data_IF_632039535517
#
_entry.id   IF_632039535517
#
_cell.length_a   1.000
_cell.length_b   1.000
_cell.length_c   1.000
_cell.angle_alpha   90.00
_cell.angle_beta   90.00
_cell.angle_gamma   90.00
#
_symmetry.space_group_name_H-M   'P 1'
#
loop_
_entity.id
_entity.type
_entity.pdbx_description
1 polymer ?
#
# COMPACT_ATOMS: atom_id res chain seq x y z
N UNK A 1 -22.51 18.68 -13.41
CA UNK A 1 -21.64 18.40 -12.74
C UNK A 1 -20.85 17.67 -13.04
N UNK A 2 -19.05 17.58 -13.23
CA UNK A 2 -18.27 16.96 -13.08
C UNK A 2 -18.31 15.24 -12.44
N UNK A 3 -17.80 14.14 -12.92
CA UNK A 3 -17.89 13.34 -11.76
C UNK A 3 -17.07 12.94 -10.88
N UNK A 4 -17.19 12.25 -9.56
CA UNK A 4 -16.36 12.27 -8.80
C UNK A 4 -14.73 11.57 -9.62
N UNK A 5 -13.54 12.38 -9.05
CA UNK A 5 -12.56 11.83 -9.46
C UNK A 5 -12.63 9.84 -9.81
N UNK A 6 -11.98 9.65 -10.45
CA UNK A 6 -12.03 7.95 -10.84
C UNK A 6 -10.60 7.20 -10.47
N UNK A 7 -10.12 6.10 -9.81
CA UNK A 7 -9.73 5.52 -9.35
C UNK A 7 -9.70 3.86 -10.01
N UNK A 8 -7.93 3.50 -10.14
CA UNK A 8 -8.14 1.66 -10.91
C UNK A 8 -7.43 0.99 -9.26
N UNK A 9 -7.91 0.18 -8.71
CA UNK A 9 -7.18 -1.02 -8.33
C UNK A 9 -6.51 -1.66 -9.03
N UNK A 10 -4.63 -1.15 -8.91
CA UNK A 10 -3.49 -1.94 -9.30
C UNK A 10 -2.41 -2.28 -8.79
N UNK A 11 -2.08 -3.40 -9.28
CA UNK A 11 -1.03 -4.73 -8.95
C UNK A 11 0.45 -4.53 -9.66
N UNK A 12 -0.15 -4.55 -11.25
CA UNK A 12 1.15 -4.85 -11.95
C UNK A 12 1.46 -3.69 -12.78
N UNK A 13 2.56 -3.60 -13.23
CA UNK A 13 3.73 -2.08 -13.86
C UNK A 13 2.51 -1.97 -15.25
N UNK A 14 2.13 -3.04 -16.18
CA UNK A 14 1.05 -2.13 -16.94
C UNK A 14 -0.63 -1.52 -16.66
N UNK A 15 -0.73 -1.68 -15.76
CA UNK A 15 -2.05 -1.54 -15.24
C UNK A 15 -1.58 -0.12 -14.31
N UNK A 16 -0.52 0.39 -14.20
CA UNK A 16 -0.57 1.41 -13.51
C UNK A 16 -0.15 2.43 -15.23
N UNK A 17 0.56 1.71 -15.89
CA UNK A 17 0.46 2.74 -17.22
C UNK A 17 -0.33 3.38 -18.05
N UNK A 18 -1.27 2.10 -17.81
CA UNK A 18 -3.03 1.99 -18.23
C UNK A 18 -3.75 3.19 -17.52
N UNK A 19 -3.40 3.23 -16.08
CA UNK A 19 -4.27 4.67 -15.48
C UNK A 19 -3.49 5.40 -15.76
N UNK A 20 -2.46 5.77 -16.15
CA UNK A 20 -1.80 6.97 -16.39
C UNK A 20 -2.29 7.58 -18.18
N UNK A 21 -2.48 6.57 -18.85
CA UNK A 21 -2.94 6.86 -19.67
C UNK A 21 -4.25 7.26 -20.29
N UNK A 22 -5.22 7.02 -19.15
CA UNK A 22 -5.96 6.79 -19.04
C UNK A 22 -6.75 8.27 -18.19
N UNK A 23 -5.65 9.28 -17.77
CA UNK A 23 -6.04 10.18 -16.79
C UNK A 23 -6.59 10.14 -15.24
N UNK A 24 -6.43 8.33 -14.94
CA UNK A 24 -7.09 8.35 -13.82
C UNK A 24 -6.16 8.17 -12.44
N UNK A 25 -6.43 8.03 -10.99
CA UNK A 25 -6.10 7.36 -10.14
C UNK A 25 -5.41 6.48 -10.05
N UNK A 26 -4.52 5.62 -9.36
CA UNK A 26 -4.05 4.91 -9.28
C UNK A 26 -3.81 4.29 -7.70
N UNK A 27 -4.94 3.28 -7.25
CA UNK A 27 -5.00 2.82 -6.02
C UNK A 27 -4.02 1.46 -5.96
N UNK A 28 -2.85 1.06 -5.34
CA UNK A 28 -1.97 -0.15 -5.21
C UNK A 28 -2.63 -1.05 -3.80
N UNK A 29 -1.78 -1.76 -3.49
CA UNK A 29 -1.79 -2.54 -2.48
C UNK A 29 -0.31 -2.59 -2.16
N UNK A 30 -0.04 -2.36 -0.88
CA UNK A 30 1.45 -2.20 -0.37
C UNK A 30 2.09 -4.24 -0.20
N UNK A 31 1.78 -5.04 -0.84
CA UNK A 31 2.53 -6.54 -0.76
C UNK A 31 4.01 -6.07 -0.72
N UNK A 32 5.01 -5.74 -0.22
CA UNK A 32 6.03 -5.65 -0.66
C UNK A 32 7.02 -4.23 0.42
N UNK A 33 7.92 -3.85 0.42
CA UNK A 33 8.15 -3.04 0.40
C UNK A 33 8.78 -1.61 -0.47
N UNK A 34 8.59 -0.16 0.26
CA UNK A 34 8.34 1.08 -0.80
C UNK A 34 9.05 1.10 -1.94
N UNK A 35 10.48 0.74 -1.80
CA UNK A 35 11.13 0.81 -3.01
C UNK A 35 10.42 -0.05 -4.38
N UNK A 36 10.01 -0.84 -4.35
CA UNK A 36 9.19 -1.57 -5.51
C UNK A 36 8.25 -0.55 -6.31
N UNK A 37 7.58 -0.04 -5.06
CA UNK A 37 6.29 0.99 -5.24
C UNK A 37 6.81 1.90 -6.54
N UNK A 38 8.09 2.60 -5.93
CA UNK A 38 8.58 3.67 -6.78
C UNK A 38 8.72 3.89 -8.41
N UNK A 39 9.38 2.65 -8.79
CA UNK A 39 9.34 2.49 -10.10
C UNK A 39 8.23 2.47 -11.11
N UNK A 40 6.88 1.59 -10.72
CA UNK A 40 5.63 1.59 -10.55
C UNK A 40 4.62 3.32 -10.62
N UNK A 41 4.90 3.73 -9.69
CA UNK A 41 4.60 4.38 -9.81
C UNK A 41 5.15 5.89 -10.81
N UNK A 42 6.26 6.04 -11.53
CA UNK A 42 7.25 6.80 -12.01
C UNK A 42 6.36 6.33 -13.26
N UNK A 43 6.39 4.99 -13.59
CA UNK A 43 5.49 4.88 -15.10
C UNK A 43 4.15 4.99 -15.15
N UNK A 44 3.64 4.78 -14.28
CA UNK A 44 2.22 6.01 -14.01
C UNK A 44 2.28 7.65 -14.35
N UNK A 45 3.41 8.37 -13.49
CA UNK A 45 3.93 9.59 -13.44
C UNK A 45 4.01 10.22 -15.06
N UNK A 46 5.23 9.61 -15.77
CA UNK A 46 5.28 9.18 -16.92
C UNK A 46 4.04 9.71 -18.36
N UNK A 47 3.15 8.32 -17.71
CA UNK A 47 2.09 8.14 -18.92
C UNK A 47 0.85 8.73 -18.44
N UNK A 48 1.17 9.71 -17.53
CA UNK A 48 -0.24 10.74 -16.88
C UNK A 48 -0.14 12.20 -17.39
N UNK A 49 1.30 12.29 -17.32
CA UNK A 49 1.41 14.10 -18.47
C UNK A 49 0.61 13.90 -19.63
N UNK A 50 0.77 13.23 -20.21
CA UNK A 50 -0.26 13.27 -22.04
C UNK A 50 -2.10 12.66 -21.93
N UNK A 51 -1.63 11.43 -21.13
CA UNK A 51 -3.31 10.99 -20.68
C UNK A 51 -3.47 10.83 -21.97
N UNK A 52 -3.21 10.34 -23.19
CA UNK A 52 -4.08 10.26 -24.27
C UNK A 52 -5.27 9.41 -24.43
N UNK A 53 -5.74 8.78 -23.30
CA UNK A 53 -7.07 8.30 -23.42
C UNK A 53 -7.86 8.80 -22.52
N UNK A 54 -7.51 9.90 -22.24
CA UNK A 54 -8.07 10.51 -20.71
C UNK A 54 -9.90 10.10 -20.90
N UNK A 55 -10.13 9.42 -19.76
CA UNK A 55 -11.35 9.29 -19.53
C UNK A 55 -11.66 10.06 -18.13
N UNK A 56 -12.97 11.39 -18.21
CA UNK A 56 -13.66 12.16 -17.66
C UNK A 56 -13.06 13.36 -18.18
N UNK A 57 -13.77 14.07 -17.30
CA UNK A 57 -13.60 15.47 -17.44
C UNK A 57 -12.26 16.41 -16.78
N UNK A 58 -11.58 15.40 -16.16
CA UNK A 58 -9.76 15.94 -15.61
C UNK A 58 -9.29 14.77 -15.37
N UNK A 59 -7.89 15.01 -15.51
CA UNK A 59 -6.98 13.78 -14.69
C UNK A 59 -7.03 13.39 -13.29
N UNK A 60 -6.95 12.70 -12.74
CA UNK A 60 -6.75 11.96 -11.53
C UNK A 60 -5.35 12.06 -11.36
N UNK A 61 -4.69 12.93 -11.35
CA UNK A 61 -2.94 12.51 -11.18
C UNK A 61 -2.52 12.09 -9.56
N UNK A 62 -3.71 11.31 -8.97
CA UNK A 62 -3.31 10.50 -7.50
C UNK A 62 -2.95 9.02 -7.31
N UNK A 63 -2.29 8.94 -6.18
CA UNK A 63 -1.56 7.30 -6.10
C UNK A 63 -1.43 7.47 -4.87
N UNK A 64 -2.78 6.01 -4.43
CA UNK A 64 -3.03 5.93 -2.94
C UNK A 64 -2.34 4.29 -3.09
N UNK A 65 -2.00 3.84 -1.80
CA UNK A 65 -1.33 3.03 -1.05
C UNK A 65 -1.86 2.17 -0.26
N UNK A 66 -2.63 0.77 -0.41
CA UNK A 66 -3.30 0.52 0.82
C UNK A 66 -1.90 0.00 1.77
N UNK A 67 -2.20 -0.09 3.15
CA UNK A 67 -1.36 -0.95 4.35
C UNK A 67 -1.92 -1.50 5.16
N UNK A 68 -1.67 -2.37 6.33
CA UNK A 68 -2.39 -2.79 7.47
C UNK A 68 -1.51 -2.02 8.16
N UNK A 69 -2.66 -1.06 9.47
CA UNK A 69 -1.76 -0.03 10.16
C UNK A 69 -2.50 -0.14 11.25
N UNK A 70 -1.37 0.00 12.60
CA UNK A 70 -1.87 0.06 14.31
C UNK A 70 -1.23 1.18 14.62
N UNK A 71 -1.86 2.33 15.45
CA UNK A 71 -1.03 2.89 16.09
C UNK A 71 -1.58 2.63 17.57
N UNK A 72 -0.18 2.74 18.72
CA UNK A 72 -0.41 2.61 20.26
C UNK A 72 0.51 3.46 20.45
N UNK A 73 0.14 4.37 22.10
CA UNK A 73 1.48 5.12 22.44
C UNK A 73 2.53 4.03 22.90
N UNK A 74 2.22 2.99 22.81
CA UNK A 74 3.88 2.31 22.88
C UNK A 74 4.01 1.33 21.65
N UNK A 75 5.03 1.71 20.92
CA UNK A 75 5.53 0.92 20.07
C UNK A 75 5.45 -0.66 19.90
N UNK A 76 6.02 -1.15 21.36
CA UNK A 76 6.37 -2.28 21.13
C UNK A 76 4.90 -3.06 21.63
N UNK A 77 4.22 -2.49 22.28
CA UNK A 77 2.50 -3.03 22.65
C UNK A 77 1.81 -2.72 21.34
N UNK A 78 2.07 -2.43 20.10
CA UNK A 78 1.34 -1.53 19.05
C UNK A 78 1.86 -3.32 18.27
N UNK A 79 3.46 -3.50 18.21
CA UNK A 79 3.20 -4.58 17.39
C UNK A 79 3.36 -5.58 17.90
N UNK A 80 2.89 -5.91 19.01
CA UNK A 80 2.26 -7.28 19.88
C UNK A 80 1.00 -8.14 19.42
N UNK A 81 0.57 -6.79 19.39
CA UNK A 81 -1.10 -6.42 19.38
C UNK A 81 -1.46 -7.23 17.84
N UNK A 82 -0.62 -5.94 17.16
CA UNK A 82 -1.68 -5.88 15.24
C UNK A 82 -0.56 -6.49 14.86
N UNK A 83 1.02 -6.92 14.83
CA UNK A 83 1.83 -7.49 13.76
C UNK A 83 1.10 -9.01 13.72
N UNK A 84 0.78 -10.05 14.53
CA UNK A 84 0.25 -11.31 14.51
C UNK A 84 -0.92 -10.94 13.17
N UNK A 85 -1.76 -10.43 13.53
CA UNK A 85 -2.72 -9.79 13.43
C UNK A 85 -3.04 -9.28 11.52
N UNK A 86 -1.58 -8.65 11.16
CA UNK A 86 -1.35 -8.88 10.03
C UNK A 86 -0.91 -9.73 9.39
N UNK A 87 -0.07 -9.95 9.88
CA UNK A 87 0.35 -11.39 9.37
C UNK A 87 -0.80 -12.46 9.39
N UNK A 88 -1.75 -12.10 9.94
CA UNK A 88 -2.73 -13.65 9.40
C UNK A 88 -3.84 -12.94 8.18
N UNK A 89 -3.92 -11.86 8.31
CA UNK A 89 -4.64 -11.03 6.65
C UNK A 89 -3.97 -11.47 5.74
N UNK A 90 -2.41 -11.64 5.71
CA UNK A 90 -1.83 -12.03 4.45
C UNK A 90 -1.71 -13.67 3.93
N UNK A 91 -1.75 -14.43 5.07
CA UNK A 91 -1.78 -15.74 5.52
C UNK A 91 -3.47 -16.13 5.03
N UNK A 92 -4.33 -15.66 5.34
CA UNK A 92 -5.77 -15.82 5.62
C UNK A 92 -5.76 -15.75 3.80
N UNK A 93 -5.35 -14.25 2.75
CA UNK A 93 -5.33 -14.34 1.26
C UNK A 93 -5.16 -15.15 0.73
N UNK A 94 -3.85 -15.71 0.90
CA UNK A 94 -3.18 -16.74 0.77
C UNK A 94 -3.93 -18.04 0.24
N UNK A 95 -4.72 -18.55 1.95
CA UNK A 95 -4.96 -19.43 1.84
C UNK A 95 -6.61 -19.67 1.14
N UNK A 96 -7.05 -18.44 0.63
CA UNK A 96 -8.42 -18.40 0.24
C UNK A 96 -8.06 -18.50 -1.33
N UNK A 97 -7.02 -17.59 -1.94
CA UNK A 97 -6.40 -18.03 -3.43
C UNK A 97 -5.55 -18.99 -4.06
N UNK A 98 -4.77 -19.48 -3.12
CA UNK A 98 -4.01 -20.83 -3.17
C UNK A 98 -4.99 -22.12 -3.85
N UNK A 99 -6.28 -22.56 -3.21
CA UNK A 99 -6.90 -23.66 -3.88
C UNK A 99 -7.40 -23.08 -5.37
N UNK A 100 -7.51 -21.83 -5.04
CA UNK A 100 -7.88 -21.59 -7.17
C UNK A 100 -7.37 -21.55 -7.72
N UNK A 101 -5.98 -20.77 -6.84
CA UNK A 101 -4.29 -21.51 -8.34
C UNK A 101 -4.58 -22.64 -8.44
N UNK A 102 -4.64 -23.51 -7.97
CA UNK A 102 -4.47 -25.22 -7.81
C UNK A 102 -5.19 -25.60 -8.63
N UNK A 103 -6.29 -25.24 -9.09
CA UNK A 103 -7.26 -25.78 -10.20
C UNK A 103 -6.87 -25.44 -11.71
N UNK A 104 -6.16 -24.59 -11.52
CA UNK A 104 -5.64 -23.67 -13.27
C UNK A 104 -4.18 -24.39 -13.45
N UNK A 105 -3.42 -25.07 -11.89
CA UNK A 105 -1.90 -25.61 -12.21
C UNK A 105 -1.81 -26.51 -13.62
N UNK A 106 -2.33 -27.00 -14.34
CA UNK A 106 -2.37 -27.88 -15.68
C UNK A 106 -3.30 -27.40 -16.55
N UNK A 107 -3.75 -26.27 -16.33
CA UNK A 107 -4.90 -25.21 -17.51
C UNK A 107 -3.89 -24.10 -18.29
N UNK A 108 -4.15 -23.99 -19.27
CA UNK A 108 -3.51 -22.23 -19.86
C UNK A 108 -4.02 -21.29 -19.30
N UNK A 109 -3.59 -20.86 -18.15
CA UNK A 109 -4.05 -19.45 -17.46
C UNK A 109 -4.31 -18.29 -18.59
N UNK A 110 -4.97 -17.20 -18.70
CA UNK A 110 -5.32 -16.77 -19.48
C UNK A 110 -3.82 -15.57 -19.46
N UNK A 111 -3.35 -14.93 -20.47
CA UNK A 111 -2.13 -14.01 -20.34
C UNK A 111 -2.49 -12.93 -19.28
N UNK A 112 -3.49 -11.99 -19.35
CA UNK A 112 -4.47 -11.27 -18.37
C UNK A 112 -4.57 -11.42 -17.04
N UNK A 113 -4.30 -12.91 -16.80
CA UNK A 113 -4.54 -13.78 -15.61
C UNK A 113 -2.90 -14.06 -14.94
N UNK A 114 -1.97 -14.12 -15.68
CA UNK A 114 -0.83 -14.76 -15.70
C UNK A 114 -0.22 -13.75 -14.55
N UNK A 115 0.16 -12.39 -14.25
CA UNK A 115 0.72 -11.61 -13.28
C UNK A 115 -0.01 -12.04 -11.87
N UNK A 116 -1.26 -12.45 -11.85
CA UNK A 116 -1.99 -12.39 -10.83
C UNK A 116 -1.89 -13.61 -10.48
N UNK A 117 -1.83 -14.72 -11.14
CA UNK A 117 -1.42 -16.43 -10.66
C UNK A 117 0.02 -16.51 -9.99
N UNK A 118 1.06 -16.17 -10.62
CA UNK A 118 2.14 -15.93 -10.92
C UNK A 118 2.45 -14.75 -9.23
N UNK A 119 1.97 -14.12 -8.96
CA UNK A 119 2.15 -13.06 -7.77
C UNK A 119 1.36 -13.51 -6.67
N UNK A 120 0.37 -14.13 -6.81
CA UNK A 120 -0.72 -15.06 -5.55
C UNK A 120 -0.08 -16.33 -5.26
N UNK A 121 0.36 -17.21 -6.09
CA UNK A 121 1.01 -18.54 -6.36
C UNK A 121 2.04 -18.76 -5.68
N UNK A 122 3.22 -17.74 -6.52
CA UNK A 122 4.67 -17.65 -6.50
C UNK A 122 5.11 -16.81 -5.01
N UNK A 123 5.21 -18.21 -4.00
CA UNK A 123 6.27 -17.70 -2.70
C UNK A 123 7.61 -17.09 -3.37
N UNK A 124 7.52 -16.68 -4.60
CA UNK A 124 8.59 -15.79 -5.16
C UNK A 124 8.49 -14.26 -5.81
N UNK A 125 7.09 -13.64 -5.49
CA UNK A 125 6.62 -12.23 -5.92
C UNK A 125 6.97 -11.53 -4.54
N UNK A 126 7.02 -11.99 -3.25
CA UNK A 126 7.47 -11.82 -1.82
C UNK A 126 8.65 -11.67 -1.82
N UNK A 127 9.46 -12.69 -2.22
CA UNK A 127 10.87 -12.79 -2.62
C UNK A 127 11.48 -11.31 -2.75
N UNK A 128 11.12 -9.87 -2.30
CA UNK A 128 12.37 -8.94 -1.87
C UNK A 128 12.85 -8.79 -1.02
N UNK A 129 12.92 -10.50 -0.40
CA UNK A 129 13.59 -10.58 0.78
C UNK A 129 13.83 -12.29 0.23
N UNK A 130 15.47 -12.26 -0.30
CA UNK A 130 15.67 -13.60 -0.34
C UNK A 130 15.60 -14.93 0.21
N UNK A 131 15.79 -16.35 -0.63
CA UNK A 131 15.85 -17.40 0.19
C UNK A 131 15.51 -17.94 1.41
N UNK A 132 16.28 -16.86 1.93
CA UNK A 132 17.02 -17.47 3.35
C UNK A 132 15.50 -17.65 4.43
N UNK A 133 14.25 -17.11 4.22
CA UNK A 133 13.80 -17.11 5.44
C UNK A 133 12.38 -18.32 4.88
N UNK A 134 12.56 -19.04 5.27
CA UNK A 134 11.37 -20.07 4.15
C UNK A 134 10.46 -20.07 5.67
N UNK A 135 10.49 -19.69 6.85
CA UNK A 135 9.85 -19.21 8.06
C UNK A 135 9.26 -18.39 8.23
N UNK A 136 7.80 -18.70 8.33
CA UNK A 136 7.06 -17.24 7.87
C UNK A 136 8.21 -15.83 8.60
N UNK A 137 7.77 -14.74 7.37
CA UNK A 137 8.53 -13.82 7.69
C UNK A 137 8.31 -13.00 9.50
N UNK A 138 8.85 -12.87 10.24
CA UNK A 138 8.46 -12.57 11.55
C UNK A 138 7.33 -11.39 11.00
N UNK A 139 6.48 -10.51 11.79
CA UNK A 139 5.80 -9.80 11.82
C UNK A 139 6.66 -8.40 12.31
N UNK A 140 7.48 -8.35 12.88
CA UNK A 140 8.76 -7.19 13.39
C UNK A 140 9.36 -7.34 12.10
N UNK A 141 9.63 -7.79 11.40
CA UNK A 141 10.41 -8.07 10.24
C UNK A 141 9.40 -6.97 8.90
N UNK A 142 8.22 -7.63 8.53
CA UNK A 142 7.59 -6.73 7.90
C UNK A 142 6.80 -5.17 8.69
N UNK A 143 7.11 -5.01 9.38
CA UNK A 143 6.94 -3.49 10.20
C UNK A 143 7.60 -2.89 9.99
N UNK A 144 9.24 -3.46 10.13
CA UNK A 144 10.56 -2.61 9.89
C UNK A 144 11.32 -2.15 8.62
N UNK A 145 10.42 -3.33 8.08
CA UNK A 145 10.65 -3.01 6.45
C UNK A 145 9.61 -1.74 5.74
N UNK A 146 8.55 -1.65 6.65
CA UNK A 146 7.51 -0.83 6.32
C UNK A 146 6.43 -1.65 5.27
N UNK A 147 6.64 -2.75 5.41
CA UNK A 147 5.01 -3.58 4.49
C UNK A 147 4.17 -3.26 5.20
N UNK A 148 4.02 -3.17 6.82
CA UNK A 148 2.79 -2.94 7.88
C UNK A 148 3.57 -1.39 8.66
N UNK A 149 2.50 -0.67 8.85
CA UNK A 149 2.52 0.76 9.46
C UNK A 149 1.87 0.47 10.41
N UNK A 150 2.85 -0.58 11.63
CA UNK A 150 2.20 -0.53 13.19
C UNK A 150 3.85 0.04 14.10
N UNK A 151 2.93 0.29 15.11
CA UNK A 151 4.07 0.90 16.03
C UNK A 151 3.17 2.40 16.70
N UNK A 152 4.25 3.59 17.22
CA UNK A 152 3.71 4.33 18.05
C UNK A 152 3.45 5.45 17.40
N UNK A 153 3.06 6.85 17.17
CA UNK A 153 3.16 7.59 16.31
C UNK A 153 4.45 8.12 15.44
N UNK A 154 5.31 8.32 15.87
CA UNK A 154 7.00 8.33 14.76
C UNK A 154 6.76 7.07 14.32
N UNK A 155 6.72 5.94 14.75
CA UNK A 155 6.98 4.62 13.86
C UNK A 155 6.41 4.68 12.65
N UNK A 156 4.62 5.25 13.01
CA UNK A 156 3.71 4.82 11.63
C UNK A 156 4.17 6.16 10.74
N UNK A 157 4.14 7.65 11.47
CA UNK A 157 5.46 8.41 10.94
C UNK A 157 5.82 8.29 9.43
N UNK A 158 7.16 7.40 10.47
CA UNK A 158 8.54 7.13 9.42
C UNK A 158 7.90 6.04 8.14
N UNK A 159 6.73 5.09 8.50
CA UNK A 159 6.56 4.57 7.37
C UNK A 159 5.53 5.15 6.98
N UNK A 160 4.84 6.26 7.02
CA UNK A 160 4.01 6.95 5.86
C UNK A 160 4.95 7.84 4.85
N UNK A 161 6.84 7.92 5.58
CA UNK A 161 7.28 9.18 4.72
C UNK A 161 8.39 8.19 3.57
N UNK A 162 8.42 7.05 4.22
CA UNK A 162 8.86 5.99 3.27
C UNK A 162 8.09 5.77 2.22
N UNK A 163 6.82 5.79 2.11
CA UNK A 163 5.70 5.62 1.42
C UNK A 163 5.74 6.90 0.42
N UNK A 164 5.53 8.36 0.98
CA UNK A 164 5.63 9.45 0.61
C UNK A 164 7.01 9.84 0.03
N UNK A 165 8.05 9.37 0.53
CA UNK A 165 9.46 9.49 -0.56
C UNK A 165 9.66 8.40 -2.34
N UNK A 166 8.63 7.03 -2.17
CA UNK A 166 8.04 6.25 -3.18
C UNK A 166 7.18 7.15 -4.13
N UNK A 167 6.61 8.37 -3.79
CA UNK A 167 5.78 8.97 -4.56
C UNK A 167 3.83 8.52 -4.15
N UNK A 168 4.01 8.15 -3.24
CA UNK A 168 2.07 7.78 -3.31
C UNK A 168 1.56 8.95 -2.46
N UNK A 169 0.39 9.40 -2.75
CA UNK A 169 0.12 10.67 -2.39
C UNK A 169 -0.90 10.26 -1.28
N UNK A 170 -1.27 9.58 -1.32
CA UNK A 170 -2.30 8.86 0.02
C UNK A 170 -2.06 7.68 0.69
N UNK A 171 -2.51 7.61 1.85
CA UNK A 171 -2.33 6.01 2.53
C UNK A 171 -3.83 5.55 2.21
N UNK A 172 -4.01 4.48 2.19
CA UNK A 172 -5.08 3.38 3.00
C UNK A 172 -5.45 2.82 3.65
N UNK A 173 -5.38 3.07 5.20
CA UNK A 173 -5.08 2.20 6.51
C UNK A 173 -6.15 1.73 6.54
N UNK A 174 -5.74 -0.03 6.45
CA UNK A 174 -6.54 -0.91 7.36
C UNK A 174 -6.34 -1.06 8.99
N UNK A 175 -6.66 -0.19 9.75
CA UNK A 175 -7.11 -0.29 11.12
C UNK A 175 -7.97 -1.34 11.94
N UNK A 176 -8.82 -2.00 10.91
CA UNK A 176 -9.52 -2.95 11.19
C UNK A 176 -8.65 -4.29 11.03
N UNK A 177 -8.22 -4.76 11.37
CA UNK A 177 -7.31 -5.83 11.16
C UNK A 177 -7.86 -7.09 12.10
N UNK A 178 -7.68 -8.49 11.61
CA UNK A 178 -7.61 -9.60 12.19
C UNK A 178 -9.12 -9.22 13.72
N UNK A 179 -8.11 -9.92 14.66
CA UNK A 179 -8.92 -10.02 15.79
C UNK A 179 -8.40 -8.43 16.63
N UNK A 180 -7.73 -7.37 15.95
CA UNK A 180 -7.67 -6.04 17.20
C UNK A 180 -8.67 -5.45 18.14
N UNK A 181 -8.65 -5.51 19.38
CA UNK A 181 -9.85 -5.29 20.00
C UNK A 181 -10.09 -3.60 19.59
N UNK A 182 -11.91 -3.59 19.39
CA UNK A 182 -12.71 -2.09 18.78
C UNK A 182 -11.81 -1.26 19.87
N UNK A 183 -11.58 -1.13 21.33
CA UNK A 183 -11.29 0.22 21.90
C UNK A 183 -9.91 0.38 21.19
N UNK A 184 -9.21 -0.97 21.08
CA UNK A 184 -7.68 -0.46 20.64
C UNK A 184 -7.91 0.25 19.26
N UNK A 185 -8.83 -0.27 17.93
CA UNK A 185 -8.69 -0.07 16.83
C UNK A 185 -9.26 2.00 16.99
N UNK A 186 -10.41 2.14 18.31
CA UNK A 186 -10.49 3.32 18.10
C UNK A 186 -9.04 4.48 18.70
N UNK A 187 -8.24 3.78 19.77
CA UNK A 187 -7.63 4.34 20.56
C UNK A 187 -6.56 4.60 18.95
N UNK A 188 -6.50 3.88 18.18
CA UNK A 188 -5.38 4.22 17.10
C UNK A 188 -6.19 5.25 15.90
N UNK A 189 -7.35 5.30 15.44
CA UNK A 189 -7.71 6.42 15.14
C UNK A 189 -8.00 8.35 15.72
N UNK A 190 -7.56 8.02 17.03
CA UNK A 190 -7.11 8.91 17.70
C UNK A 190 -5.78 9.15 17.84
N UNK A 191 -4.88 8.75 18.18
CA UNK A 191 -3.94 8.44 17.89
C UNK A 191 -3.38 9.20 16.35
N UNK A 192 -3.68 8.49 15.18
CA UNK A 192 -3.60 8.89 13.99
C UNK A 192 -4.12 10.38 14.12
N UNK A 193 -5.78 10.89 14.10
CA UNK A 193 -5.91 12.09 13.94
C UNK A 193 -5.12 13.09 14.83
N UNK A 194 -4.68 12.83 16.45
CA UNK A 194 -3.81 13.97 17.06
C UNK A 194 -2.13 14.50 16.45
N UNK A 195 -1.96 13.31 16.02
CA UNK A 195 -0.07 13.09 15.65
C UNK A 195 0.39 13.16 14.71
N UNK A 196 -0.82 12.02 13.83
CA UNK A 196 -0.23 11.51 12.35
C UNK A 196 -0.54 12.08 11.60
N UNK A 197 -1.78 12.72 11.51
CA UNK A 197 -2.20 13.50 9.94
C UNK A 197 -1.73 14.93 10.44
N UNK A 198 -1.94 15.25 11.17
CA UNK A 198 -1.35 16.64 11.76
C UNK A 198 0.31 16.85 11.17
N UNK A 199 0.87 16.06 11.35
CA UNK A 199 2.59 16.25 10.89
C UNK A 199 2.51 16.19 9.25
N UNK A 200 1.63 15.46 8.73
CA UNK A 200 1.58 15.66 6.94
C UNK A 200 1.02 16.80 6.29
N UNK A 201 -0.36 17.68 7.49
CA UNK A 201 -0.37 18.99 6.79
C UNK A 201 0.36 19.88 7.66
N UNK A 202 1.51 19.49 8.62
CA UNK A 202 2.04 20.70 8.80
C UNK A 202 3.44 20.65 7.38
N UNK A 203 3.42 19.51 7.32
CA UNK A 203 4.81 19.33 6.60
C UNK A 203 4.32 19.68 5.06
N UNK A 204 3.17 19.62 4.59
CA UNK A 204 2.83 20.55 3.19
C UNK A 204 2.55 21.73 3.68
N UNK A 205 1.91 22.04 4.45
CA UNK A 205 2.43 23.93 4.63
C UNK A 205 3.49 24.23 4.94
N UNK A 206 4.89 23.50 5.01
CA UNK A 206 6.30 24.01 5.14
C UNK A 206 6.73 23.79 3.53
N UNK A 207 6.31 22.96 3.02
CA UNK A 207 6.64 23.01 1.80
C UNK A 207 6.01 23.97 0.72
N UNK A 208 4.83 24.11 0.70
CA UNK A 208 3.79 25.15 0.19
C UNK A 208 4.92 26.80 0.77
N UNK A 209 4.63 26.54 1.46
CA UNK A 209 5.71 28.33 2.20
C UNK A 209 7.17 28.32 1.64
N UNK A 210 7.49 27.04 1.42
CA UNK A 210 8.87 27.03 0.99
C UNK A 210 9.24 27.15 -0.49
N UNK A 211 7.96 26.68 -1.28
CA UNK A 211 7.91 27.02 -2.66
C UNK A 211 7.84 28.27 -3.00
N UNK A 212 6.89 28.86 -2.25
CA UNK A 212 6.26 30.45 -2.47
C UNK A 212 7.58 31.43 -2.25
N UNK A 213 8.57 31.25 -2.37
CA UNK A 213 9.88 31.94 -1.43
C UNK A 213 10.85 31.43 -2.62
N UNK A 214 11.03 30.60 -3.44
CA UNK A 214 11.79 30.34 -4.63
C UNK A 214 11.67 30.33 -5.65
#
# INVERSE_FOLDING_TARGET
>A
KPHPPIWVACQQPETFKIAGRKGIGALCFTVGPPGQLAERIASYREAIVDAPEQVGAFKNEQVGAFTVAHCDENDRAARETAGPQATWYFDTIKKIYDPVWQQWKDKTIPPSYQYHALNVSNAESQRGVGRKYADRLDSDTLIDNGSFCIGDPDACIKTIEMYEAAGVDQMLALLQVGNVPHEKIMNSLRLYGKYVIPHFKEKEKAAKAAAAIG
#
